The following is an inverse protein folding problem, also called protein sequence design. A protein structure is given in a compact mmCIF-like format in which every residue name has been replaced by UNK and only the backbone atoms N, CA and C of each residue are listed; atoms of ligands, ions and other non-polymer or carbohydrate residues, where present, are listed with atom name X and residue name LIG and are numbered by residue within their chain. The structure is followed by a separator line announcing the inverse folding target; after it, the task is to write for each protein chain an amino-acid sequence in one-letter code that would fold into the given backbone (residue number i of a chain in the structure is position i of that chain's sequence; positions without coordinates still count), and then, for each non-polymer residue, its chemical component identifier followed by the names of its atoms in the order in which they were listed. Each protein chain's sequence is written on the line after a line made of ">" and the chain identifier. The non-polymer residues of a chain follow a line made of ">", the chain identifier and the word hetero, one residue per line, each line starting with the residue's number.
data_IF_624145542635
#
_entry.id   IF_624145542635
#
_cell.length_a   1.000
_cell.length_b   1.000
_cell.length_c   1.000
_cell.angle_alpha   90.00
_cell.angle_beta   90.00
_cell.angle_gamma   90.00
#
_symmetry.space_group_name_H-M   'P 1'
#
loop_
_entity.id
_entity.type
_entity.pdbx_description
1 polymer ?
#
# COMPACT_ATOMS: atom_id res chain seq x y z
N UNK A 1 88.21 -23.81 -16.66
CA UNK A 1 87.27 -22.78 -15.98
C UNK A 1 86.66 -22.15 -17.24
N UNK A 2 84.96 -22.78 -17.56
CA UNK A 2 84.07 -23.13 -16.76
C UNK A 2 82.69 -23.33 -17.45
N UNK A 3 82.37 -24.39 -18.04
CA UNK A 3 80.79 -24.75 -17.91
C UNK A 3 80.00 -24.31 -18.61
N UNK A 4 79.54 -24.05 -19.50
CA UNK A 4 77.92 -23.62 -20.01
C UNK A 4 77.53 -25.10 -21.28
N UNK A 5 76.94 -26.17 -20.31
CA UNK A 5 76.02 -26.94 -21.74
C UNK A 5 74.61 -26.47 -21.27
N UNK A 6 74.63 -25.89 -22.82
CA UNK A 6 72.87 -25.48 -22.97
C UNK A 6 72.27 -27.02 -23.26
N UNK A 7 71.40 -27.30 -21.95
CA UNK A 7 70.20 -28.46 -22.42
C UNK A 7 69.05 -27.32 -22.68
N UNK A 8 69.06 -28.68 -24.39
CA UNK A 8 67.57 -28.12 -24.87
C UNK A 8 66.21 -29.01 -24.27
N UNK A 9 65.28 -27.99 -24.05
CA UNK A 9 64.10 -28.95 -23.22
C UNK A 9 63.31 -28.99 -23.86
N UNK A 10 62.76 -30.03 -24.10
CA UNK A 10 61.63 -30.76 -24.84
C UNK A 10 60.08 -30.17 -24.63
N UNK A 11 59.44 -29.59 -25.69
CA UNK A 11 58.34 -30.21 -25.71
C UNK A 11 56.72 -29.37 -25.63
N UNK A 12 57.00 -28.94 -26.35
CA UNK A 12 54.99 -27.86 -25.62
C UNK A 12 54.12 -28.80 -25.25
N UNK A 13 53.21 -28.82 -24.02
CA UNK A 13 52.52 -29.43 -24.02
C UNK A 13 51.41 -29.00 -24.60
N UNK A 14 50.49 -29.71 -25.26
CA UNK A 14 49.14 -28.97 -26.01
C UNK A 14 48.22 -28.96 -24.66
N UNK A 15 48.04 -27.75 -24.59
CA UNK A 15 46.94 -27.62 -23.84
C UNK A 15 45.24 -27.21 -24.45
N UNK A 16 44.84 -28.50 -24.23
CA UNK A 16 43.56 -28.91 -24.82
C UNK A 16 42.53 -27.84 -23.60
N UNK A 17 42.14 -26.61 -24.59
CA UNK A 17 41.84 -25.82 -24.45
C UNK A 17 39.96 -26.49 -24.53
N UNK A 18 39.30 -26.88 -23.17
CA UNK A 18 38.35 -27.25 -22.55
C UNK A 18 37.44 -26.25 -23.54
N UNK A 19 36.68 -25.80 -24.55
CA UNK A 19 36.06 -24.91 -24.85
C UNK A 19 35.11 -25.56 -24.20
N UNK A 20 34.47 -24.85 -23.20
CA UNK A 20 33.20 -24.62 -22.23
C UNK A 20 32.25 -24.24 -22.65
N UNK A 21 31.54 -25.23 -23.54
CA UNK A 21 30.08 -24.57 -24.42
C UNK A 21 29.42 -23.91 -22.83
N UNK A 22 29.15 -22.80 -23.47
CA UNK A 22 28.61 -21.56 -22.98
C UNK A 22 27.47 -22.31 -23.00
N UNK A 23 26.35 -23.15 -22.05
CA UNK A 23 24.63 -23.27 -22.40
C UNK A 23 24.19 -21.92 -21.46
N UNK A 24 24.83 -20.93 -22.35
CA UNK A 24 23.95 -19.79 -22.56
C UNK A 24 22.26 -19.91 -22.71
N UNK A 25 21.31 -19.20 -21.92
CA UNK A 25 19.68 -19.47 -22.12
C UNK A 25 19.41 -18.90 -23.45
N UNK A 26 18.81 -19.51 -24.37
CA UNK A 26 18.73 -19.15 -25.64
C UNK A 26 17.96 -17.60 -25.14
N UNK A 27 17.76 -16.38 -26.22
CA UNK A 27 16.91 -15.46 -26.59
C UNK A 27 15.47 -15.98 -26.44
N UNK A 28 15.17 -17.15 -26.99
CA UNK A 28 13.62 -17.30 -26.89
C UNK A 28 13.20 -18.16 -25.62
N UNK A 29 14.02 -19.34 -24.70
CA UNK A 29 13.72 -19.48 -23.58
C UNK A 29 13.44 -18.00 -22.58
N UNK A 30 14.09 -17.16 -22.42
CA UNK A 30 13.88 -15.33 -22.10
C UNK A 30 12.92 -14.92 -22.55
N UNK A 31 12.85 -14.69 -24.02
CA UNK A 31 11.84 -13.95 -24.59
C UNK A 31 10.53 -14.87 -24.04
N UNK A 32 10.15 -15.98 -23.75
CA UNK A 32 8.73 -16.67 -23.12
C UNK A 32 8.72 -16.05 -21.20
N UNK A 33 10.01 -15.98 -20.74
CA UNK A 33 9.84 -15.79 -19.12
C UNK A 33 9.63 -14.23 -19.24
N UNK A 34 10.47 -13.46 -20.07
CA UNK A 34 9.81 -12.04 -19.67
C UNK A 34 8.19 -11.84 -20.16
N UNK A 35 8.01 -12.52 -21.09
CA UNK A 35 6.36 -12.17 -21.96
C UNK A 35 5.28 -12.68 -20.60
N UNK A 36 5.43 -13.68 -19.75
CA UNK A 36 4.69 -14.19 -19.01
C UNK A 36 5.02 -13.31 -17.69
N UNK A 37 6.48 -12.89 -17.24
CA UNK A 37 6.45 -11.64 -16.00
C UNK A 37 5.90 -10.55 -16.67
N UNK A 38 5.84 -9.94 -18.08
CA UNK A 38 5.06 -8.71 -18.48
C UNK A 38 3.54 -8.89 -18.43
N UNK A 39 2.76 -10.22 -18.77
CA UNK A 39 1.28 -10.07 -18.10
C UNK A 39 1.26 -9.98 -16.92
N UNK A 40 2.01 -10.66 -16.23
CA UNK A 40 1.67 -10.87 -14.56
C UNK A 40 1.92 -9.31 -13.94
N UNK A 41 2.86 -8.97 -14.70
CA UNK A 41 3.12 -7.86 -14.17
C UNK A 41 1.81 -6.78 -14.66
N UNK A 42 1.18 -6.93 -15.62
CA UNK A 42 0.26 -6.00 -15.88
C UNK A 42 -1.47 -6.36 -15.25
N UNK A 43 -1.52 -7.69 -14.65
CA UNK A 43 -2.69 -8.11 -14.22
C UNK A 43 -2.32 -8.26 -12.66
N UNK A 44 -1.18 -8.21 -12.13
CA UNK A 44 -0.74 -8.47 -10.54
C UNK A 44 -0.92 -7.05 -9.92
N UNK A 45 -0.69 -5.82 -10.73
CA UNK A 45 -0.52 -4.41 -10.13
C UNK A 45 -1.80 -4.20 -10.04
N UNK A 46 -3.31 -4.15 -11.02
CA UNK A 46 -4.26 -3.22 -10.79
C UNK A 46 -5.09 -3.35 -9.81
N UNK A 47 -4.61 -4.24 -8.33
CA UNK A 47 -5.82 -4.63 -7.15
C UNK A 47 -5.19 -3.96 -6.04
N UNK A 48 -3.92 -3.52 -6.08
CA UNK A 48 -3.58 -2.70 -4.97
C UNK A 48 -4.64 -1.66 -4.31
N UNK A 49 -5.19 -1.04 -4.70
CA UNK A 49 -5.70 -0.08 -4.28
C UNK A 49 -7.16 0.04 -4.01
N UNK A 50 -7.77 -1.14 -5.06
CA UNK A 50 -8.94 -1.45 -4.21
C UNK A 50 -9.19 -2.45 -3.31
N UNK A 51 -8.27 -3.53 -3.34
CA UNK A 51 -8.68 -4.50 -2.03
C UNK A 51 -7.88 -3.59 -0.42
N UNK A 52 -7.19 -2.57 -0.59
CA UNK A 52 -7.06 -1.65 0.59
C UNK A 52 -8.34 -0.93 0.84
N UNK A 53 -8.65 -0.63 -0.11
CA UNK A 53 -10.00 0.27 0.13
C UNK A 53 -11.13 -0.95 0.67
N UNK A 54 -11.16 -1.85 0.37
CA UNK A 54 -12.56 -2.77 0.44
C UNK A 54 -12.03 -3.21 1.96
N UNK A 55 -11.21 -3.55 2.50
CA UNK A 55 -11.06 -3.43 4.23
C UNK A 55 -11.35 -2.56 4.97
N UNK A 56 -11.10 -1.13 4.32
CA UNK A 56 -11.23 0.21 4.95
C UNK A 56 -12.59 1.30 5.28
N UNK A 57 -13.38 0.50 4.07
CA UNK A 57 -14.78 0.58 3.97
C UNK A 57 -15.55 0.38 5.46
N UNK A 58 -15.25 -0.89 5.83
CA UNK A 58 -16.18 -1.62 6.77
C UNK A 58 -16.18 -0.70 8.05
N UNK A 59 -14.48 -0.40 8.40
CA UNK A 59 -14.01 0.24 9.48
C UNK A 59 -14.23 1.56 9.23
N UNK A 60 -13.94 1.96 8.45
CA UNK A 60 -14.98 3.56 8.42
C UNK A 60 -16.20 3.89 8.66
N UNK A 61 -16.98 2.82 7.83
CA UNK A 61 -18.07 2.73 8.33
C UNK A 61 -18.79 2.28 9.95
N UNK A 62 -17.96 1.40 10.74
CA UNK A 62 -18.00 1.28 11.83
C UNK A 62 -17.69 2.46 12.92
N UNK A 63 -16.78 3.29 13.06
CA UNK A 63 -16.73 4.07 13.24
C UNK A 63 -17.78 5.21 13.42
N UNK A 64 -18.40 5.46 12.20
CA UNK A 64 -19.59 6.59 11.87
C UNK A 64 -20.89 6.04 12.57
N UNK A 65 -20.46 4.43 13.25
CA UNK A 65 -22.04 3.79 13.43
C UNK A 65 -21.94 4.23 14.53
N UNK A 66 -20.58 4.34 15.52
CA UNK A 66 -19.97 4.07 16.68
C UNK A 66 -20.25 5.89 17.07
N UNK A 67 -19.92 6.56 16.59
CA UNK A 67 -20.08 8.23 16.64
C UNK A 67 -21.90 8.48 16.89
N UNK A 68 -22.77 8.02 15.70
CA UNK A 68 -24.13 8.30 15.92
C UNK A 68 -24.76 7.82 16.99
N UNK A 69 -24.25 6.48 17.46
CA UNK A 69 -24.55 5.88 18.51
C UNK A 69 -24.34 6.24 19.99
N UNK A 70 -22.85 6.60 20.07
CA UNK A 70 -22.52 7.58 20.99
C UNK A 70 -23.16 9.10 21.55
N UNK A 71 -23.36 9.75 20.29
CA UNK A 71 -24.07 11.34 20.36
C UNK A 71 -25.42 11.08 20.92
N UNK A 72 -25.91 9.66 20.11
CA UNK A 72 -27.50 9.29 20.65
C UNK A 72 -27.83 8.92 21.99
N UNK A 73 -26.71 7.99 22.85
CA UNK A 73 -26.71 7.50 23.79
C UNK A 73 -26.31 9.17 25.30
N UNK A 74 -25.76 9.53 24.65
CA UNK A 74 -25.15 10.81 25.41
C UNK A 74 -26.31 12.02 25.29
N UNK A 75 -27.32 12.11 24.28
CA UNK A 75 -28.44 12.75 24.46
C UNK A 75 -29.39 12.61 26.09
N UNK A 76 -29.44 14.12 25.97
CA UNK A 76 -30.49 13.86 27.54
C UNK A 76 -31.53 12.81 26.85
N UNK A 77 -32.00 12.19 28.76
CA UNK A 77 -33.14 11.33 28.21
C UNK A 77 -34.78 11.65 28.02
N UNK A 78 -34.88 11.21 26.80
CA UNK A 78 -36.42 12.23 26.31
C UNK A 78 -36.30 12.92 25.08
N UNK A 79 -34.76 13.54 24.78
CA UNK A 79 -35.22 14.49 23.72
C UNK A 79 -35.08 14.24 22.18
N UNK A 80 -36.04 14.72 21.78
CA UNK A 80 -36.47 14.99 20.49
C UNK A 80 -35.52 15.44 19.52
N UNK A 81 -34.12 15.93 19.68
CA UNK A 81 -33.65 16.48 18.73
C UNK A 81 -31.83 15.72 19.51
N UNK A 82 -31.26 14.63 19.51
CA UNK A 82 -30.42 14.49 19.65
C UNK A 82 -29.14 14.59 18.88
N UNK A 83 -29.39 15.24 17.70
CA UNK A 83 -28.26 15.58 16.96
C UNK A 83 -27.61 17.41 16.53
N UNK A 84 -29.06 18.24 17.34
CA UNK A 84 -28.97 19.32 17.75
C UNK A 84 -27.59 19.77 18.27
N UNK A 85 -26.60 20.59 17.51
CA UNK A 85 -25.74 21.10 17.49
C UNK A 85 -24.12 19.81 17.49
N UNK A 86 -24.81 18.92 16.81
CA UNK A 86 -23.96 17.79 16.17
C UNK A 86 -23.35 18.61 14.96
N UNK A 87 -22.29 19.13 14.74
CA UNK A 87 -21.65 19.35 13.96
C UNK A 87 -20.18 18.44 13.32
N UNK A 88 -19.41 18.41 12.12
CA UNK A 88 -18.12 18.30 12.09
C UNK A 88 -16.96 18.09 13.70
N UNK A 89 -17.15 19.76 14.18
CA UNK A 89 -15.77 19.20 15.04
C UNK A 89 -16.12 18.70 16.42
N UNK A 90 -16.94 18.26 16.28
CA UNK A 90 -17.62 16.69 17.18
C UNK A 90 -17.57 15.43 17.17
N UNK A 91 -17.19 15.01 15.43
CA UNK A 91 -16.52 13.88 15.09
C UNK A 91 -15.49 14.24 14.89
N UNK A 92 -14.79 15.08 14.58
CA UNK A 92 -12.92 15.43 14.64
C UNK A 92 -12.87 15.01 15.84
N UNK A 93 -13.48 15.65 17.03
CA UNK A 93 -12.57 14.81 18.49
C UNK A 93 -12.65 13.47 18.56
N UNK A 94 -13.61 13.03 18.64
CA UNK A 94 -13.96 11.12 18.78
C UNK A 94 -13.00 10.88 17.98
N UNK A 95 -12.91 10.82 16.48
CA UNK A 95 -12.04 10.62 15.64
C UNK A 95 -10.96 10.69 15.72
N UNK A 96 -9.88 11.81 16.62
CA UNK A 96 -8.72 12.43 16.85
C UNK A 96 -7.52 10.68 17.00
N UNK A 97 -8.17 9.98 18.02
CA UNK A 97 -7.09 8.77 18.06
C UNK A 97 -7.31 8.00 16.80
N UNK A 98 -7.88 8.06 16.12
CA UNK A 98 -7.92 6.68 15.30
C UNK A 98 -6.97 6.79 13.98
N UNK A 99 -7.00 5.96 13.96
CA UNK A 99 -5.92 5.82 12.24
C UNK A 99 -6.05 5.90 11.02
N UNK A 100 -7.61 6.24 10.88
CA UNK A 100 -8.61 5.83 9.75
C UNK A 100 -8.91 7.20 8.83
N UNK A 101 -8.94 8.30 10.27
CA UNK A 101 -9.05 9.15 9.26
C UNK A 101 -7.94 10.26 9.46
N UNK A 102 -7.61 11.05 8.69
CA UNK A 102 -6.97 12.09 8.48
C UNK A 102 -7.59 13.58 8.95
N UNK A 103 -7.11 14.42 9.83
CA UNK A 103 -7.69 15.90 10.87
C UNK A 103 -6.76 16.84 10.23
N UNK A 104 -7.13 17.81 9.41
CA UNK A 104 -6.20 19.11 9.07
C UNK A 104 -7.39 20.04 9.39
N UNK A 105 -6.96 21.35 9.59
CA UNK A 105 -7.50 22.92 10.42
C UNK A 105 -7.80 23.07 11.36
N UNK A 106 -8.56 23.70 11.68
CA UNK A 106 -8.73 24.01 13.35
C UNK A 106 -9.42 23.04 14.01
N UNK A 107 -9.50 23.43 15.16
CA UNK A 107 -10.53 22.87 16.18
C UNK A 107 -11.95 23.21 15.97
N UNK A 108 -11.82 24.64 15.41
CA UNK A 108 -13.82 25.07 15.49
C UNK A 108 -14.17 24.51 13.68
N UNK A 109 -12.83 24.39 12.96
CA UNK A 109 -13.54 24.19 11.49
C UNK A 109 -12.89 23.02 10.89
N UNK A 110 -12.77 21.88 11.22
CA UNK A 110 -11.79 20.82 11.05
C UNK A 110 -12.24 19.90 9.86
N UNK A 111 -11.46 20.06 9.04
CA UNK A 111 -11.41 18.72 7.76
C UNK A 111 -11.27 17.86 8.08
N UNK A 112 -11.96 16.35 7.62
CA UNK A 112 -11.71 15.03 8.15
C UNK A 112 -11.75 14.47 6.64
N UNK A 113 -10.62 13.88 6.50
CA UNK A 113 -10.70 13.21 5.34
C UNK A 113 -10.21 11.75 5.68
N UNK A 114 -11.23 10.85 4.56
CA UNK A 114 -11.52 9.31 4.73
C UNK A 114 -10.21 8.95 3.47
N UNK A 115 -9.56 7.84 3.51
CA UNK A 115 -8.37 7.42 2.69
C UNK A 115 -8.95 6.10 1.88
N UNK A 116 -10.51 6.80 1.26
CA UNK A 116 -11.39 5.56 0.63
C UNK A 116 -11.22 6.13 -1.30
N UNK A 117 -10.31 7.03 -1.20
CA UNK A 117 -10.14 8.00 -2.12
C UNK A 117 -9.16 8.99 -2.44
N UNK A 118 -8.95 9.86 -3.70
CA UNK A 118 -8.09 10.97 -3.83
C UNK A 118 -9.17 12.45 -3.42
N UNK A 119 -9.08 12.35 -1.66
CA UNK A 119 -9.69 13.27 -1.11
C UNK A 119 -10.86 13.51 -0.62
N UNK A 120 -11.16 12.30 0.05
CA UNK A 120 -12.85 11.86 0.23
C UNK A 120 -12.49 12.49 1.52
N UNK A 121 -13.96 13.26 1.66
CA UNK A 121 -13.89 14.41 3.04
C UNK A 121 -15.41 13.59 4.02
N UNK A 122 -15.06 13.74 5.28
CA UNK A 122 -16.72 13.02 6.23
C UNK A 122 -17.15 15.21 6.70
N UNK A 123 -18.43 14.78 6.33
CA UNK A 123 -19.22 16.20 6.48
C UNK A 123 -19.95 15.74 7.95
N UNK A 124 -20.49 16.70 9.14
CA UNK A 124 -21.37 16.33 9.78
C UNK A 124 -22.08 17.45 9.81
N UNK A 125 -23.46 17.13 9.89
CA UNK A 125 -24.67 18.21 10.12
C UNK A 125 -25.21 17.88 10.77
N UNK A 126 -26.06 18.83 11.55
CA UNK A 126 -27.16 18.69 12.50
C UNK A 126 -28.38 18.30 11.78
N UNK A 127 -29.19 17.22 12.20
CA UNK A 127 -30.16 16.18 11.85
C UNK A 127 -31.09 16.68 13.00
N UNK A 128 -32.64 16.11 12.41
CA UNK A 128 -33.86 15.35 13.03
C UNK A 128 -33.82 14.03 13.75
N UNK A 129 -33.69 13.90 14.52
CA UNK A 129 -34.32 12.59 14.91
C UNK A 129 -35.41 11.88 14.59
N UNK A 130 -35.34 11.48 12.69
CA UNK A 130 -36.91 11.00 12.18
C UNK A 130 -37.93 10.49 13.43
#
# INVERSE_FOLDING_TARGET
>A
MSYFTLASRPGCGARRGHLLRQKGFSLIEVSIVTAIVLLLAIIGIPAIGSYVVENKVPKIGEEMARFILQTKVNAPSGSATPYAGIGTPNFANQVRESSLFSISGSDTAPTVLHGLGNSGEVMVAEASAG
#
